data_IF_223201515889
#
_entry.id   IF_223201515889
#
_cell.length_a   1.000
_cell.length_b   1.000
_cell.length_c   1.000
_cell.angle_alpha   90.00
_cell.angle_beta   90.00
_cell.angle_gamma   90.00
#
_symmetry.space_group_name_H-M   'P 1'
#
loop_
_entity.id
_entity.type
_entity.pdbx_description
1 polymer ?
#
# COMPACT_ATOMS: atom_id res chain seq x y z
N UNK A 1 6.39 -0.83 -24.50
CA UNK A 1 7.30 -1.27 -23.05
C UNK A 1 8.41 -2.39 -23.97
N UNK A 2 9.41 -1.88 -23.91
CA UNK A 2 10.29 -3.65 -25.01
C UNK A 2 10.45 -4.89 -23.89
N UNK A 3 9.73 -6.14 -24.65
CA UNK A 3 9.46 -7.20 -23.54
C UNK A 3 10.79 -8.12 -22.33
N UNK A 4 11.67 -7.32 -22.81
CA UNK A 4 12.95 -7.79 -22.25
C UNK A 4 12.69 -7.13 -20.90
N UNK A 5 12.31 -5.66 -20.65
CA UNK A 5 12.30 -5.12 -19.12
C UNK A 5 11.19 -5.92 -18.07
N UNK A 6 10.07 -6.46 -18.79
CA UNK A 6 9.37 -7.50 -18.24
C UNK A 6 10.11 -8.77 -17.79
N UNK A 7 10.92 -9.09 -18.50
CA UNK A 7 11.75 -10.60 -18.19
C UNK A 7 12.55 -10.45 -16.71
N UNK A 8 13.54 -9.23 -17.39
CA UNK A 8 14.80 -8.69 -15.95
C UNK A 8 13.38 -7.97 -14.97
N UNK A 9 12.48 -7.37 -14.53
CA UNK A 9 12.17 -7.53 -13.61
C UNK A 9 11.38 -8.81 -12.86
N UNK A 10 10.69 -9.36 -13.47
CA UNK A 10 10.22 -10.72 -13.15
C UNK A 10 11.39 -11.34 -12.50
N UNK A 11 12.59 -11.97 -12.88
CA UNK A 11 13.86 -12.69 -12.36
C UNK A 11 14.61 -11.44 -11.52
N UNK A 12 14.28 -10.35 -11.43
CA UNK A 12 15.08 -9.48 -10.26
C UNK A 12 13.96 -9.97 -9.29
N UNK A 13 12.92 -9.92 -9.19
CA UNK A 13 11.41 -9.82 -8.27
C UNK A 13 11.46 -11.52 -7.66
N UNK A 14 11.84 -12.26 -8.66
CA UNK A 14 12.11 -13.82 -8.04
C UNK A 14 13.30 -14.22 -7.72
N UNK A 15 14.48 -13.36 -7.66
CA UNK A 15 15.65 -13.42 -7.05
C UNK A 15 15.49 -13.07 -5.97
N UNK A 16 14.92 -11.33 -5.29
CA UNK A 16 14.64 -10.97 -4.01
C UNK A 16 13.40 -11.58 -3.35
N UNK A 17 12.18 -12.55 -3.58
CA UNK A 17 11.70 -13.26 -2.77
C UNK A 17 12.59 -14.47 -2.69
N UNK A 18 13.30 -15.69 -3.16
CA UNK A 18 14.10 -15.90 -2.90
C UNK A 18 15.25 -16.09 -1.75
N UNK A 19 16.05 -14.85 -1.95
CA UNK A 19 16.54 -14.21 -0.89
C UNK A 19 16.00 -14.08 0.48
N UNK A 20 14.99 -13.42 0.46
CA UNK A 20 13.85 -12.86 1.92
C UNK A 20 13.17 -14.80 2.30
N UNK A 21 12.83 -15.42 1.11
CA UNK A 21 12.39 -17.07 1.87
C UNK A 21 13.58 -18.20 1.90
N UNK A 22 14.82 -18.20 1.73
CA UNK A 22 15.65 -18.70 1.59
C UNK A 22 15.86 -19.34 3.49
N UNK A 23 16.07 -18.23 4.10
CA UNK A 23 16.48 -18.21 5.71
C UNK A 23 15.22 -18.42 6.71
N UNK A 24 14.08 -18.42 5.94
CA UNK A 24 13.11 -18.30 6.62
C UNK A 24 11.83 -19.45 7.15
N UNK A 25 12.07 -20.28 8.49
CA UNK A 25 11.23 -21.34 8.81
C UNK A 25 9.64 -21.06 8.63
N UNK A 26 9.18 -21.29 7.75
CA UNK A 26 8.11 -20.69 7.18
C UNK A 26 6.06 -21.33 7.77
N UNK A 27 7.10 -23.01 8.84
CA UNK A 27 6.51 -23.29 9.75
C UNK A 27 6.32 -22.78 10.93
N UNK A 28 7.18 -21.85 11.57
CA UNK A 28 7.85 -20.96 12.79
C UNK A 28 6.87 -19.89 12.09
N UNK A 29 6.85 -19.46 11.28
CA UNK A 29 5.94 -18.39 10.88
C UNK A 29 4.67 -18.06 11.11
N UNK A 30 4.35 -19.43 10.21
CA UNK A 30 2.62 -19.85 10.26
C UNK A 30 2.43 -19.88 11.52
N UNK A 31 2.80 -20.43 12.54
CA UNK A 31 2.59 -20.83 14.07
C UNK A 31 2.62 -19.39 14.97
N UNK A 32 3.45 -18.15 14.75
CA UNK A 32 3.10 -17.09 15.03
C UNK A 32 2.33 -16.48 14.71
N UNK A 33 2.08 -16.37 13.23
CA UNK A 33 0.53 -15.05 12.76
C UNK A 33 -0.43 -15.87 13.75
N UNK A 34 -0.65 -17.21 13.73
CA UNK A 34 -2.13 -18.16 14.46
C UNK A 34 -2.09 -17.08 15.79
N UNK A 35 -1.11 -17.35 16.51
CA UNK A 35 -1.00 -16.91 18.06
C UNK A 35 -1.16 -15.00 17.84
N UNK A 36 -0.37 -14.43 17.14
CA UNK A 36 -0.52 -13.09 17.06
C UNK A 36 -1.80 -12.23 17.30
N UNK A 37 -1.57 -11.13 18.21
CA UNK A 37 -2.24 -10.54 18.51
C UNK A 37 -2.52 -9.29 17.77
N UNK A 38 -3.96 -9.28 17.19
CA UNK A 38 -4.74 -8.82 15.26
C UNK A 38 -4.80 -7.53 16.14
N UNK A 39 -5.11 -7.23 17.37
CA UNK A 39 -5.36 -5.68 17.87
C UNK A 39 -4.23 -4.60 17.44
N UNK A 40 -3.21 -5.35 17.30
CA UNK A 40 -2.24 -4.19 16.44
C UNK A 40 -2.59 -3.52 15.22
N UNK A 41 -3.20 -4.69 14.30
CA UNK A 41 -3.22 -3.89 12.92
C UNK A 41 -4.35 -2.70 13.26
N UNK A 42 -5.18 -2.78 14.10
CA UNK A 42 -6.33 -1.13 13.81
C UNK A 42 -5.82 0.08 14.40
N UNK A 43 -4.12 0.46 15.02
CA UNK A 43 -3.36 1.35 14.38
C UNK A 43 -2.90 1.45 13.43
N UNK A 44 -2.00 0.46 12.94
CA UNK A 44 -1.84 0.38 11.93
C UNK A 44 -2.79 1.10 10.36
N UNK A 45 -4.32 0.63 10.34
CA UNK A 45 -5.34 1.05 9.63
C UNK A 45 -5.14 2.25 10.08
N UNK A 46 -5.23 2.89 11.10
CA UNK A 46 -5.95 4.14 12.02
C UNK A 46 -4.66 5.18 10.69
N UNK A 47 -3.26 4.52 10.96
CA UNK A 47 -2.29 5.55 10.24
C UNK A 47 -2.63 5.68 8.91
N UNK A 48 -2.65 4.26 8.88
CA UNK A 48 -2.95 4.57 7.16
C UNK A 48 -3.89 5.04 6.43
N UNK A 49 -5.27 5.51 7.27
CA UNK A 49 -6.45 6.10 6.59
C UNK A 49 -6.09 7.76 6.96
N UNK A 50 -5.40 8.16 8.13
CA UNK A 50 -4.78 9.51 8.58
C UNK A 50 -3.58 9.62 7.57
N UNK A 51 -2.86 8.73 6.98
CA UNK A 51 -1.83 9.24 6.02
C UNK A 51 -2.32 9.75 4.50
N UNK A 52 -3.62 8.75 4.46
CA UNK A 52 -4.55 8.66 3.44
C UNK A 52 -5.69 10.24 3.24
N UNK A 53 -6.15 10.44 4.30
CA UNK A 53 -6.62 11.85 4.48
C UNK A 53 -5.81 12.81 4.74
N UNK A 54 -4.64 12.74 4.98
CA UNK A 54 -3.46 13.60 4.87
C UNK A 54 -2.72 14.36 3.11
N UNK A 55 -3.15 13.43 2.44
CA UNK A 55 -3.03 13.28 1.17
C UNK A 55 -4.07 13.89 0.40
N UNK A 56 -5.74 13.30 0.69
CA UNK A 56 -6.62 14.14 0.27
C UNK A 56 -6.78 15.69 0.70
N UNK A 57 -6.39 15.84 1.68
CA UNK A 57 -6.11 17.36 2.14
C UNK A 57 -5.15 17.93 1.51
N UNK A 58 -4.12 17.21 0.91
CA UNK A 58 -3.01 17.76 0.17
C UNK A 58 -3.58 18.47 -1.50
N UNK A 59 -4.51 17.51 -1.58
CA UNK A 59 -5.29 17.39 -3.56
C UNK A 59 -6.08 18.37 -3.31
N UNK A 60 -6.76 18.26 -2.18
CA UNK A 60 -7.46 19.56 -1.75
C UNK A 60 -7.50 21.03 -2.02
N UNK A 61 -6.50 21.31 -1.42
CA UNK A 61 -5.63 22.56 -1.59
C UNK A 61 -5.13 22.66 -2.75
N UNK A 62 -4.73 21.61 -3.30
CA UNK A 62 -4.27 22.21 -5.28
C UNK A 62 -5.26 22.55 -6.01
N UNK A 63 -6.97 21.42 -5.88
CA UNK A 63 -7.71 21.49 -6.44
C UNK A 63 -8.59 23.27 -6.06
N UNK A 64 -8.64 23.90 -5.28
CA UNK A 64 -9.18 25.29 -4.66
C UNK A 64 -8.82 25.99 -5.83
N UNK A 65 -8.17 26.40 -6.39
CA UNK A 65 -8.18 27.12 -7.99
C UNK A 65 -9.02 27.11 -8.60
N UNK A 66 -9.24 25.79 -8.73
CA UNK A 66 -9.53 25.21 -10.09
C UNK A 66 -10.99 25.50 -9.92
N UNK A 67 -11.67 24.35 -8.63
CA UNK A 67 -12.84 24.04 -8.10
C UNK A 67 -12.87 23.74 -6.64
N UNK A 68 -13.76 24.16 -6.14
CA UNK A 68 -13.90 23.47 -4.56
C UNK A 68 -14.55 22.51 -4.72
N UNK A 69 -13.99 21.07 -4.22
CA UNK A 69 -14.87 19.96 -3.80
C UNK A 69 -14.33 19.57 -2.26
N UNK A 70 -15.96 19.12 -1.66
CA UNK A 70 -15.41 19.06 0.05
C UNK A 70 -14.72 17.50 -0.32
N UNK A 71 -14.13 17.33 1.16
CA UNK A 71 -13.18 16.38 1.29
C UNK A 71 -13.98 15.05 1.14
N UNK A 72 -15.29 14.76 1.80
CA UNK A 72 -15.86 13.73 1.97
C UNK A 72 -16.10 13.36 0.40
N UNK A 73 -16.11 13.98 -0.71
CA UNK A 73 -15.99 13.52 -1.94
C UNK A 73 -14.99 13.00 -2.56
N UNK A 74 -13.96 13.45 -2.49
CA UNK A 74 -12.72 14.05 -3.13
C UNK A 74 -11.58 12.49 -2.11
N UNK A 75 -12.03 12.14 -1.06
CA UNK A 75 -11.46 11.03 -0.08
C UNK A 75 -11.80 10.07 -0.99
N UNK A 76 -12.89 9.22 -1.03
CA UNK A 76 -12.74 7.79 -1.91
C UNK A 76 -12.19 7.94 -3.11
N UNK A 77 -12.19 9.01 -3.94
CA UNK A 77 -11.48 9.33 -5.31
C UNK A 77 -9.72 8.91 -4.78
N UNK A 78 -9.44 9.56 -4.13
CA UNK A 78 -8.05 9.79 -3.64
C UNK A 78 -7.70 7.80 -3.11
N UNK A 79 -8.47 7.36 -2.65
CA UNK A 79 -8.42 5.49 -2.07
C UNK A 79 -8.42 5.09 -3.49
N UNK A 80 -9.36 5.10 -4.16
CA UNK A 80 -9.28 4.08 -5.60
C UNK A 80 -8.37 4.85 -6.42
N UNK A 81 -7.74 5.76 -6.10
CA UNK A 81 -7.07 5.94 -7.06
C UNK A 81 -5.66 5.88 -6.58
N UNK A 82 -5.84 5.36 -5.32
CA UNK A 82 -4.27 5.02 -4.73
C UNK A 82 -4.35 3.50 -4.91
N UNK A 83 -5.29 2.70 -5.16
CA UNK A 83 -5.62 1.25 -4.92
C UNK A 83 -5.41 1.03 -6.18
N UNK A 84 -5.55 1.78 -7.22
CA UNK A 84 -4.88 1.65 -8.78
C UNK A 84 -3.02 1.66 -9.04
N UNK A 85 -2.74 2.78 -8.66
CA UNK A 85 -1.66 3.14 -8.55
C UNK A 85 -0.16 2.39 -7.65
N UNK A 86 -0.73 1.80 -6.71
CA UNK A 86 0.10 0.92 -5.87
C UNK A 86 -0.06 -0.16 -5.76
#
# INVERSE_FOLDING_TARGET
MKKWQLWLGLLVSAFFIWLALRGLKLGDVWGSMRSANYIWIIPGILVYFLAVWARTWRWDYMLRPFKHIPLVRLFPVVVIGYMGNN
#
